data_IF_411121498591
#
_entry.id   IF_411121498591
#
_cell.length_a   1.000
_cell.length_b   1.000
_cell.length_c   1.000
_cell.angle_alpha   90.00
_cell.angle_beta   90.00
_cell.angle_gamma   90.00
#
_symmetry.space_group_name_H-M   'P 1'
#
loop_
_entity.id
_entity.type
_entity.pdbx_description
1 polymer ?
#
# COMPACT_ATOMS: atom_id res chain seq x y z
N UNK A 1 -0.91 6.82 22.25
CA UNK A 1 0.24 6.05 21.53
C UNK A 1 -1.08 5.91 19.97
N UNK A 2 -0.78 6.76 19.09
CA UNK A 2 -2.06 7.47 18.21
C UNK A 2 -2.33 6.94 17.05
N UNK A 3 -3.34 6.49 17.14
CA UNK A 3 -3.73 6.42 15.25
C UNK A 3 -3.49 6.82 14.41
N UNK A 4 -2.83 7.81 14.73
CA UNK A 4 -1.92 8.42 13.61
C UNK A 4 -0.44 8.15 13.30
N UNK A 5 0.07 7.37 14.32
CA UNK A 5 1.52 6.73 14.38
C UNK A 5 0.92 5.28 13.44
N UNK A 6 0.36 4.90 13.60
CA UNK A 6 0.07 3.71 12.56
C UNK A 6 -0.26 3.76 11.45
N UNK A 7 -1.14 5.17 10.93
CA UNK A 7 -1.45 5.48 9.82
C UNK A 7 -0.06 6.42 9.04
N UNK A 8 1.03 6.90 10.03
CA UNK A 8 2.12 6.85 9.03
C UNK A 8 3.14 5.70 9.13
N UNK A 9 3.20 5.12 9.48
CA UNK A 9 3.83 3.32 9.39
C UNK A 9 3.39 2.56 8.18
N UNK A 10 1.85 2.77 7.59
CA UNK A 10 1.24 2.08 6.80
C UNK A 10 1.45 3.07 5.31
N UNK A 11 1.53 4.27 5.50
CA UNK A 11 2.07 5.07 4.76
C UNK A 11 3.35 4.65 3.89
N UNK A 12 4.20 4.64 5.42
CA UNK A 12 5.57 3.99 4.88
C UNK A 12 5.74 2.96 4.46
N UNK A 13 5.63 2.19 4.94
CA UNK A 13 5.34 0.79 3.73
C UNK A 13 4.62 0.79 2.36
N UNK A 14 3.31 1.89 2.30
CA UNK A 14 2.86 1.85 0.80
C UNK A 14 3.95 2.20 -0.26
N UNK A 15 4.35 3.81 -0.16
CA UNK A 15 5.37 4.13 -0.54
C UNK A 15 6.59 3.01 -0.52
N UNK A 16 7.22 2.59 0.37
CA UNK A 16 8.16 1.29 -0.02
C UNK A 16 8.08 0.47 -1.48
N UNK A 17 6.33 0.37 -0.86
CA UNK A 17 5.95 -1.15 -1.80
C UNK A 17 5.88 -0.56 -3.60
N UNK A 18 5.50 0.66 -3.51
CA UNK A 18 5.02 1.59 -4.79
C UNK A 18 7.19 1.82 -5.40
N UNK A 19 7.61 2.32 -4.59
CA UNK A 19 9.22 2.05 -4.85
C UNK A 19 9.28 0.52 -5.69
N UNK A 20 9.20 -0.23 -4.72
CA UNK A 20 9.75 -2.08 -5.07
C UNK A 20 9.08 -2.36 -6.38
N UNK A 21 7.80 -1.88 -6.95
CA UNK A 21 7.20 -2.38 -7.48
C UNK A 21 7.54 -1.24 -8.72
N UNK A 22 8.24 -0.09 -8.85
CA UNK A 22 8.81 0.49 -10.15
C UNK A 22 10.07 0.34 -10.69
N UNK A 23 10.70 -0.40 -8.98
CA UNK A 23 12.44 -0.78 -9.49
C UNK A 23 11.99 -1.81 -10.43
N UNK A 24 11.21 -3.16 -9.81
CA UNK A 24 10.67 -4.57 -10.60
C UNK A 24 10.51 -3.89 -12.17
N UNK A 25 9.58 -3.10 -12.44
CA UNK A 25 8.72 -2.79 -13.56
C UNK A 25 10.33 -2.10 -14.37
N UNK A 26 11.00 -1.50 -14.28
CA UNK A 26 12.34 -0.74 -14.77
C UNK A 26 13.46 -1.82 -14.99
N UNK A 27 13.33 -3.21 -14.69
CA UNK A 27 14.09 -3.94 -15.09
C UNK A 27 13.46 -4.62 -16.28
N UNK A 28 14.86 -5.48 -17.26
CA UNK A 28 14.18 -5.64 -17.99
C UNK A 28 13.84 -7.26 -18.04
N UNK A 29 14.22 -7.82 -16.92
CA UNK A 29 13.44 -9.55 -16.54
C UNK A 29 12.48 -9.00 -15.15
N UNK A 30 11.60 -8.13 -15.44
CA UNK A 30 10.81 -7.99 -14.46
C UNK A 30 9.96 -9.48 -13.98
N UNK A 31 9.93 -10.04 -12.41
CA UNK A 31 9.30 -10.60 -12.03
C UNK A 31 8.01 -10.61 -12.12
N UNK A 32 7.12 -10.68 -13.08
CA UNK A 32 5.79 -10.85 -12.76
C UNK A 32 4.83 -11.52 -11.50
N UNK A 33 5.46 -12.13 -10.99
CA UNK A 33 5.02 -13.13 -9.39
C UNK A 33 4.87 -11.86 -8.49
N UNK A 34 6.57 -11.58 -8.77
CA UNK A 34 6.88 -10.76 -7.68
C UNK A 34 6.32 -9.14 -7.59
N UNK A 35 5.86 -8.34 -8.67
CA UNK A 35 5.03 -7.16 -9.19
C UNK A 35 3.47 -7.45 -8.61
N UNK A 36 2.94 -8.58 -9.08
CA UNK A 36 1.90 -9.07 -8.64
C UNK A 36 1.74 -9.45 -7.40
N UNK A 37 2.33 -10.26 -6.24
CA UNK A 37 2.89 -10.24 -4.81
C UNK A 37 2.77 -8.51 -4.48
N UNK A 38 3.85 -7.70 -4.83
CA UNK A 38 3.86 -6.29 -4.06
C UNK A 38 2.69 -5.30 -4.25
N UNK A 39 1.77 -5.64 -5.77
CA UNK A 39 0.55 -5.19 -6.02
C UNK A 39 -0.65 -5.14 -5.03
N UNK A 40 -0.49 -7.12 -4.44
CA UNK A 40 -1.28 -7.67 -3.46
C UNK A 40 -1.11 -6.65 -2.01
N UNK A 41 -0.02 -6.85 -2.07
CA UNK A 41 0.39 -6.25 -0.45
C UNK A 41 0.47 -4.78 -0.94
N UNK A 42 0.22 -3.95 -1.59
CA UNK A 42 0.09 -2.60 -1.82
C UNK A 42 -1.52 -2.03 -2.21
N UNK A 43 -2.28 -2.98 -2.12
CA UNK A 43 -3.69 -3.15 -1.75
C UNK A 43 -4.53 -3.14 -0.37
N UNK A 44 -3.42 -4.06 -0.36
CA UNK A 44 -4.36 -4.68 1.58
C UNK A 44 -3.83 -3.41 2.69
N UNK A 45 -2.87 -2.59 2.44
CA UNK A 45 -2.30 -1.50 2.93
C UNK A 45 -3.32 -0.38 2.75
N UNK A 46 -3.62 -0.12 1.66
CA UNK A 46 -4.55 1.46 1.28
C UNK A 46 -5.36 0.46 1.94
N UNK A 47 -6.47 -0.59 2.16
CA UNK A 47 -7.57 -1.17 2.55
C UNK A 47 -7.75 -0.61 4.43
N UNK A 48 -6.20 -1.00 4.61
CA UNK A 48 -6.06 -1.33 5.55
C UNK A 48 -6.36 0.60 6.16
N UNK A 49 -5.22 1.65 5.60
CA UNK A 49 -5.54 2.75 5.93
C UNK A 49 -6.95 3.42 5.61
N UNK A 50 -7.48 3.32 4.52
CA UNK A 50 -8.78 3.65 4.38
C UNK A 50 -10.05 2.86 5.68
N UNK A 51 -9.87 2.06 6.40
CA UNK A 51 -10.53 1.32 7.56
C UNK A 51 -10.21 2.30 8.70
N UNK A 52 -8.64 2.79 8.68
CA UNK A 52 -8.72 3.76 9.79
C UNK A 52 -8.96 5.15 9.13
N UNK A 53 -8.90 5.34 8.13
CA UNK A 53 -9.67 6.67 7.67
C UNK A 53 -10.74 6.39 8.43
N UNK A 54 -11.45 7.63 9.25
CA UNK A 54 -12.90 7.51 9.24
C UNK A 54 -13.38 8.43 8.17
N UNK A 55 -14.57 7.35 7.69
CA UNK A 55 -14.92 7.12 6.06
C UNK A 55 -15.99 8.54 6.40
N UNK A 56 -16.08 9.09 5.07
CA UNK A 56 -17.28 10.33 5.31
C UNK A 56 -18.86 8.98 5.38
N UNK A 57 -19.91 9.75 6.28
CA UNK A 57 -20.99 8.40 6.28
C UNK A 57 -21.54 8.20 4.58
N UNK A 58 -21.00 7.37 4.22
CA UNK A 58 -21.85 6.48 2.92
C UNK A 58 -23.25 7.19 3.42
N UNK A 59 -24.20 7.97 2.68
CA UNK A 59 -25.46 8.47 2.95
C UNK A 59 -26.00 7.05 1.98
N UNK A 60 -26.52 6.07 3.11
CA UNK A 60 -27.82 5.45 2.59
C UNK A 60 -28.99 5.51 2.46
#
# INVERSE_FOLDING_TARGET
MSMEAHLAELEKKHRAIEREIEVELTHPNTDDVRVSSLKRKKLRIKDEMTRLQPQPPTLH
#
